data_IF_158134837596
#
_entry.id   IF_158134837596
#
_cell.length_a   1.000
_cell.length_b   1.000
_cell.length_c   1.000
_cell.angle_alpha   90.00
_cell.angle_beta   90.00
_cell.angle_gamma   90.00
#
_symmetry.space_group_name_H-M   'P 1'
#
loop_
_entity.id
_entity.type
_entity.pdbx_description
1 polymer ?
#
# COMPACT_ATOMS: atom_id res chain seq x y z
N UNK A 1 26.97 -22.01 3.49
CA UNK A 1 26.27 -20.94 3.20
C UNK A 1 24.82 -20.56 3.67
N UNK A 2 24.30 -22.03 4.07
CA UNK A 2 23.28 -21.78 4.50
C UNK A 2 22.41 -21.05 5.55
N UNK A 3 23.71 -21.27 6.86
CA UNK A 3 23.58 -20.56 8.35
C UNK A 3 23.64 -18.98 8.09
N UNK A 4 24.60 -18.81 7.28
CA UNK A 4 24.61 -16.76 6.97
C UNK A 4 23.34 -16.47 6.46
N UNK A 5 22.74 -17.27 5.68
CA UNK A 5 21.36 -16.73 4.54
C UNK A 5 20.36 -16.58 5.81
N UNK A 6 20.26 -17.76 6.43
CA UNK A 6 19.20 -17.88 7.73
C UNK A 6 19.42 -16.89 8.58
N UNK A 7 20.61 -16.27 9.44
CA UNK A 7 20.98 -15.00 9.69
C UNK A 7 20.76 -13.82 8.89
N UNK A 8 20.57 -13.50 7.50
CA UNK A 8 20.59 -12.43 7.16
C UNK A 8 19.01 -12.19 6.63
N UNK A 9 18.09 -13.06 6.66
CA UNK A 9 16.57 -13.14 6.52
C UNK A 9 16.06 -13.40 7.79
N UNK A 10 16.83 -13.99 8.99
CA UNK A 10 15.81 -14.28 10.23
C UNK A 10 15.31 -15.55 10.07
N UNK A 11 15.43 -16.21 11.00
CA UNK A 11 14.43 -17.76 11.29
C UNK A 11 12.98 -17.28 11.25
N UNK A 12 12.79 -16.25 11.94
CA UNK A 12 10.98 -15.60 12.30
C UNK A 12 10.55 -15.54 10.89
N UNK A 13 11.53 -14.96 9.69
CA UNK A 13 10.42 -14.89 8.48
C UNK A 13 10.67 -16.11 7.78
N UNK A 14 11.84 -17.12 7.37
CA UNK A 14 11.75 -18.25 7.13
C UNK A 14 11.23 -19.35 8.02
N UNK A 15 10.34 -19.66 8.85
CA UNK A 15 9.56 -20.15 9.86
C UNK A 15 8.03 -20.42 9.31
N UNK A 16 7.49 -18.90 8.56
CA UNK A 16 6.14 -19.31 7.81
C UNK A 16 6.87 -19.94 6.64
N UNK A 17 7.33 -19.92 5.53
CA UNK A 17 7.35 -20.54 4.52
C UNK A 17 7.74 -22.40 4.82
N UNK A 18 8.60 -22.13 5.33
CA UNK A 18 8.58 -24.10 6.12
C UNK A 18 6.96 -24.42 6.59
N UNK A 19 6.36 -23.66 7.07
CA UNK A 19 5.03 -23.94 7.77
C UNK A 19 4.08 -24.24 6.89
N UNK A 20 4.04 -23.28 5.57
CA UNK A 20 3.16 -23.19 4.47
C UNK A 20 3.12 -24.03 3.52
N UNK A 21 4.66 -24.33 3.26
CA UNK A 21 4.93 -25.09 1.94
C UNK A 21 5.66 -26.41 2.55
N UNK A 22 6.12 -26.67 3.62
CA UNK A 22 6.34 -27.77 4.22
C UNK A 22 6.55 -28.74 5.49
N UNK A 23 5.42 -27.94 6.08
CA UNK A 23 4.83 -28.33 7.27
C UNK A 23 5.83 -28.52 8.59
N UNK A 24 6.48 -27.46 8.45
CA UNK A 24 7.87 -27.04 9.29
C UNK A 24 9.02 -28.28 8.70
N UNK A 25 8.98 -28.83 8.09
CA UNK A 25 10.39 -29.90 8.06
C UNK A 25 11.39 -28.82 7.59
N UNK A 26 12.47 -29.19 8.76
CA UNK A 26 13.50 -28.39 8.97
C UNK A 26 14.86 -28.95 6.99
N UNK A 27 14.46 -30.19 6.89
CA UNK A 27 15.26 -30.05 5.98
C UNK A 27 15.26 -29.32 4.82
N UNK A 28 13.85 -28.76 4.58
CA UNK A 28 13.58 -27.80 3.31
C UNK A 28 13.77 -26.27 2.93
N UNK A 29 14.97 -26.04 4.30
CA UNK A 29 15.04 -25.03 4.64
C UNK A 29 15.99 -23.77 3.54
N UNK A 30 16.76 -24.57 2.13
CA UNK A 30 17.11 -24.07 1.14
C UNK A 30 16.20 -23.91 -0.06
N UNK A 31 14.80 -24.64 -0.09
CA UNK A 31 13.65 -24.41 -0.92
C UNK A 31 12.94 -23.32 -0.32
N UNK A 32 12.93 -22.96 1.11
CA UNK A 32 11.90 -22.08 1.92
C UNK A 32 12.76 -20.71 1.65
N UNK A 33 14.29 -20.59 1.78
CA UNK A 33 14.94 -19.88 1.52
C UNK A 33 14.64 -19.19 0.12
N UNK A 34 14.93 -20.20 -1.00
CA UNK A 34 14.78 -19.31 -2.19
C UNK A 34 13.20 -19.17 -2.72
N UNK A 35 12.41 -19.83 -1.65
CA UNK A 35 10.78 -19.19 -2.56
C UNK A 35 10.50 -18.01 -1.43
N UNK A 36 11.15 -17.85 -0.40
CA UNK A 36 11.40 -15.89 0.01
C UNK A 36 11.91 -15.13 -1.16
N UNK A 37 13.39 -15.29 -1.21
CA UNK A 37 14.08 -15.16 -2.28
C UNK A 37 13.29 -14.32 -3.60
N UNK A 38 12.60 -15.70 -4.46
CA UNK A 38 11.82 -15.36 -5.79
C UNK A 38 10.58 -14.55 -5.34
N UNK A 39 9.82 -14.70 -4.42
CA UNK A 39 9.05 -14.09 -4.15
C UNK A 39 8.92 -12.69 -3.90
N UNK A 40 9.84 -11.98 -2.90
CA UNK A 40 10.34 -10.67 -2.29
C UNK A 40 10.87 -10.13 -3.66
N UNK A 41 11.47 -10.60 -4.79
CA UNK A 41 11.21 -10.10 -5.68
C UNK A 41 10.47 -9.49 -6.69
N UNK A 42 9.40 -10.18 -7.04
CA UNK A 42 8.40 -10.26 -7.62
C UNK A 42 7.41 -9.15 -7.08
N UNK A 43 7.42 -8.82 -5.49
CA UNK A 43 6.74 -8.22 -5.01
C UNK A 43 7.14 -6.56 -5.55
N UNK A 44 8.33 -6.70 -5.67
CA UNK A 44 8.84 -4.89 -6.37
C UNK A 44 8.15 -4.46 -7.34
N UNK A 45 7.30 -4.60 -8.15
CA UNK A 45 6.32 -4.20 -9.09
C UNK A 45 5.39 -3.38 -8.05
N UNK A 46 5.10 -3.95 -6.99
CA UNK A 46 3.52 -2.89 -5.97
C UNK A 46 4.11 -1.73 -5.61
N UNK A 47 5.73 -0.90 -5.80
CA UNK A 47 5.82 -0.12 -5.15
C UNK A 47 5.60 1.08 -6.14
N UNK A 48 5.59 0.89 -7.46
CA UNK A 48 5.28 1.91 -8.07
C UNK A 48 3.73 1.96 -8.24
N UNK A 49 3.02 1.00 -8.28
CA UNK A 49 1.48 1.12 -8.64
C UNK A 49 0.82 1.82 -7.57
N UNK A 50 1.43 1.44 -6.10
CA UNK A 50 1.04 1.86 -4.75
C UNK A 50 1.46 3.78 -4.81
N UNK A 51 2.27 3.75 -5.13
CA UNK A 51 2.70 4.61 -5.21
C UNK A 51 1.75 5.77 -5.87
N UNK A 52 1.65 5.34 -7.27
CA UNK A 52 0.49 5.97 -8.14
C UNK A 52 -0.65 6.47 -7.66
N UNK A 53 -1.30 4.92 -6.91
CA UNK A 53 -2.41 5.18 -6.01
C UNK A 53 -2.36 6.03 -4.70
N UNK A 54 -1.33 6.57 -4.14
CA UNK A 54 -1.19 7.32 -2.72
C UNK A 54 -0.77 8.68 -3.37
N UNK A 55 -0.33 8.89 -4.50
CA UNK A 55 -0.20 10.24 -5.13
C UNK A 55 -1.10 10.51 -5.76
N UNK A 56 -2.55 10.05 -6.43
CA UNK A 56 -3.26 10.59 -6.79
C UNK A 56 -4.66 10.88 -5.70
N UNK A 57 -4.53 9.71 -5.13
CA UNK A 57 -5.58 10.20 -3.88
C UNK A 57 -5.24 11.23 -3.05
N UNK A 58 -3.89 11.58 -2.80
CA UNK A 58 -3.41 12.66 -1.51
C UNK A 58 -3.94 13.94 -2.81
N UNK A 59 -3.23 14.38 -3.97
CA UNK A 59 -4.11 15.26 -4.72
C UNK A 59 -5.07 15.57 -5.08
N UNK A 60 -6.16 14.47 -5.08
CA UNK A 60 -7.73 14.47 -5.40
C UNK A 60 -8.27 15.09 -4.15
N UNK A 61 -7.86 14.81 -3.27
CA UNK A 61 -8.23 14.76 -1.94
C UNK A 61 -7.89 16.14 -1.36
N UNK A 62 -6.38 16.77 -1.76
CA UNK A 62 -6.31 18.10 -1.34
C UNK A 62 -7.09 18.94 -1.91
N UNK A 63 -6.87 19.04 -3.32
CA UNK A 63 -8.19 19.36 -4.05
C UNK A 63 -9.72 20.57 -3.22
N UNK A 64 -9.98 19.09 -2.72
CA UNK A 64 -11.11 18.91 -2.28
C UNK A 64 -11.39 19.44 -1.17
N UNK A 65 -10.51 19.77 -0.62
CA UNK A 65 -9.91 20.33 1.21
C UNK A 65 -9.81 21.86 0.48
N UNK A 66 -8.89 21.86 -0.28
CA UNK A 66 -8.81 23.28 -0.63
C UNK A 66 -10.11 24.03 -1.24
N UNK A 67 -10.96 23.69 -1.41
CA UNK A 67 -12.37 24.16 -1.84
C UNK A 67 -13.13 24.11 -0.62
N UNK A 68 -13.22 23.44 0.41
CA UNK A 68 -13.43 24.05 1.75
C UNK A 68 -13.09 24.63 2.80
N UNK A 69 -11.91 24.87 2.30
CA UNK A 69 -11.37 25.62 3.39
C UNK A 69 -11.51 27.40 2.78
N UNK A 70 -11.48 27.97 4.26
CA UNK A 70 -11.68 29.78 3.75
C UNK A 70 -10.55 30.19 2.80
N UNK A 71 -11.20 30.54 1.77
CA UNK A 71 -10.16 31.49 1.10
C UNK A 71 -9.35 30.74 0.22
N UNK A 72 -9.68 29.62 -0.38
CA UNK A 72 -9.11 28.23 -0.68
C UNK A 72 -7.79 27.95 -0.05
N UNK A 73 -7.12 28.87 1.21
CA UNK A 73 -5.85 28.63 1.65
C UNK A 73 -5.87 27.38 2.52
N UNK A 74 -5.30 26.15 1.30
CA UNK A 74 -5.04 25.11 1.89
C UNK A 74 -4.05 24.87 3.01
N UNK A 75 -3.23 25.75 2.91
CA UNK A 75 -2.07 25.57 4.01
C UNK A 75 -2.51 25.78 5.45
N UNK A 76 -3.01 27.37 5.59
CA UNK A 76 -4.04 27.56 6.83
C UNK A 76 -4.96 26.47 7.53
N UNK A 77 -5.43 26.09 6.11
CA UNK A 77 -6.75 25.07 6.31
C UNK A 77 -5.68 23.96 7.27
N UNK A 78 -4.41 23.47 7.27
CA UNK A 78 -4.29 21.92 7.90
C UNK A 78 -3.69 23.07 8.69
N UNK A 79 -2.90 23.95 9.25
CA UNK A 79 -2.70 24.58 10.50
C UNK A 79 -3.62 24.67 11.47
N UNK A 80 -5.06 24.86 10.76
CA UNK A 80 -6.16 25.03 12.06
C UNK A 80 -6.26 23.82 12.03
N UNK A 81 -6.69 22.59 11.31
CA UNK A 81 -6.92 20.83 11.30
C UNK A 81 -5.75 20.29 12.41
N UNK A 82 -4.59 20.83 12.41
CA UNK A 82 -3.53 20.29 13.19
C UNK A 82 -4.12 21.14 15.18
N UNK A 83 -4.05 22.48 14.98
CA UNK A 83 -4.02 22.87 15.62
C UNK A 83 -5.10 23.29 16.65
N UNK A 84 -6.09 23.26 16.37
CA UNK A 84 -7.92 23.60 16.70
C UNK A 84 -8.43 22.02 17.64
N UNK A 85 -9.10 22.66 18.46
CA UNK A 85 -9.23 21.19 19.55
C UNK A 85 -11.16 20.46 18.93
N UNK A 86 -11.51 22.04 18.09
CA UNK A 86 -13.02 21.68 17.00
C UNK A 86 -12.31 21.45 16.00
N UNK A 87 -11.62 21.36 15.51
CA UNK A 87 -11.21 20.74 13.50
C UNK A 87 -11.83 19.67 13.79
N UNK A 88 -12.27 19.48 12.48
CA UNK A 88 -13.22 18.07 11.96
C UNK A 88 -12.25 16.64 12.49
N UNK A 89 -11.21 16.69 13.10
CA UNK A 89 -10.61 15.53 13.18
C UNK A 89 -10.07 14.21 14.18
N UNK A 90 -10.26 13.53 14.61
CA UNK A 90 -10.14 12.38 15.47
C UNK A 90 -8.16 12.75 16.08
N UNK A 91 -8.28 12.89 17.21
CA UNK A 91 -7.32 13.11 17.92
C UNK A 91 -5.90 11.91 17.54
N UNK A 92 -5.83 11.11 16.81
CA UNK A 92 -5.32 10.21 15.77
C UNK A 92 -4.81 11.17 14.85
N UNK A 93 -5.69 11.62 14.16
CA UNK A 93 -5.65 12.49 12.52
C UNK A 93 -4.96 13.51 12.82
N UNK A 94 -5.04 14.71 13.74
CA UNK A 94 -4.39 15.80 14.70
C UNK A 94 -3.07 15.23 14.92
N UNK A 95 -2.99 14.39 15.33
CA UNK A 95 -1.17 13.89 15.86
C UNK A 95 -0.45 13.45 14.60
N UNK A 96 -1.42 12.54 13.79
CA UNK A 96 -0.37 12.80 12.30
C UNK A 96 -0.24 13.72 11.35
N UNK A 97 -1.06 14.90 11.52
CA UNK A 97 -0.97 16.04 10.27
C UNK A 97 -0.21 16.74 11.23
N UNK A 98 -0.32 17.32 12.77
CA UNK A 98 0.71 17.84 13.83
C UNK A 98 1.98 17.75 13.19
N UNK A 99 2.09 15.67 13.18
CA UNK A 99 3.77 15.51 12.91
C UNK A 99 4.07 15.80 11.69
N UNK A 100 3.54 16.05 10.38
CA UNK A 100 3.92 15.85 9.28
C UNK A 100 3.98 17.68 8.96
N UNK A 101 3.41 18.34 9.40
CA UNK A 101 4.00 19.76 10.27
C UNK A 101 5.08 20.12 10.22
N UNK A 102 5.74 19.13 11.53
CA UNK A 102 6.82 19.67 12.11
C UNK A 102 7.76 19.26 11.43
N UNK A 103 7.94 17.84 10.76
CA UNK A 103 8.80 17.32 9.62
C UNK A 103 8.80 18.16 8.52
N UNK A 104 8.26 19.28 8.23
CA UNK A 104 8.37 20.02 7.60
C UNK A 104 9.58 21.61 7.59
N UNK A 105 9.98 21.87 6.38
CA UNK A 105 11.47 22.65 6.76
C UNK A 105 10.87 24.03 7.11
N UNK A 106 11.89 24.10 8.64
CA UNK A 106 11.36 25.55 9.42
C UNK A 106 11.06 26.97 8.61
N UNK A 107 12.10 26.63 7.38
CA UNK A 107 12.44 28.60 7.34
C UNK A 107 11.63 28.67 6.07
N UNK A 108 10.80 27.73 4.80
CA UNK A 108 9.95 28.22 4.06
C UNK A 108 9.65 26.66 3.31
N UNK A 109 7.98 26.27 3.77
CA UNK A 109 7.36 25.07 3.17
C UNK A 109 5.83 25.44 2.97
N UNK A 110 5.36 24.44 1.68
CA UNK A 110 3.74 24.99 1.37
C UNK A 110 2.86 23.98 1.96
N UNK A 111 2.02 24.22 1.09
CA UNK A 111 0.81 23.15 1.50
C UNK A 111 1.35 21.81 0.81
N UNK A 112 2.21 21.88 -0.66
CA UNK A 112 2.49 20.40 -0.83
C UNK A 112 3.70 19.44 0.03
N UNK A 113 4.69 20.27 0.64
CA UNK A 113 5.29 20.04 1.81
C UNK A 113 4.62 19.34 2.90
N UNK A 114 3.83 20.05 3.28
CA UNK A 114 2.72 19.00 3.99
C UNK A 114 1.86 18.09 3.81
N UNK A 115 1.12 17.62 2.63
CA UNK A 115 0.50 16.71 1.94
C UNK A 115 1.51 15.58 1.59
N UNK A 116 2.78 16.05 1.18
CA UNK A 116 4.08 15.00 0.57
C UNK A 116 4.14 13.88 2.20
N UNK A 117 4.32 14.98 3.76
CA UNK A 117 5.00 14.72 4.56
C UNK A 117 3.31 13.67 5.12
N UNK A 118 2.49 13.62 5.09
CA UNK A 118 0.73 13.49 5.29
C UNK A 118 1.68 12.29 5.36
N UNK A 119 1.31 11.01 6.05
CA UNK A 119 0.85 9.46 6.00
C UNK A 119 -0.05 9.02 4.66
N UNK A 120 -0.12 7.92 4.34
CA UNK A 120 -1.42 7.48 3.41
C UNK A 120 -2.10 7.22 4.81
N UNK A 121 -2.11 6.55 5.63
CA UNK A 121 -3.32 5.92 6.82
C UNK A 121 -4.04 7.02 6.83
N UNK A 122 -3.71 8.40 7.29
CA UNK A 122 -4.53 9.49 7.60
C UNK A 122 -5.57 10.03 6.43
N UNK A 123 -4.81 10.11 4.95
CA UNK A 123 -5.69 10.19 4.25
C UNK A 123 -7.15 9.21 4.10
N UNK A 124 -6.22 7.75 3.71
CA UNK A 124 -7.65 7.10 4.51
C UNK A 124 -8.95 6.83 5.33
N UNK A 125 -7.81 7.33 6.56
CA UNK A 125 -9.05 7.04 7.42
C UNK A 125 -10.24 8.35 7.69
N UNK A 126 -9.85 9.99 6.73
CA UNK A 126 -10.74 10.58 6.58
C UNK A 126 -11.69 9.77 5.69
N UNK A 127 -11.98 8.71 5.16
CA UNK A 127 -13.32 7.99 4.55
C UNK A 127 -13.47 7.61 5.69
N UNK A 128 -13.36 7.33 6.83
CA UNK A 128 -13.65 6.53 7.95
C UNK A 128 -15.46 6.54 8.09
N UNK A 129 -16.48 5.37 7.47
CA UNK A 129 -17.37 5.81 7.41
C UNK A 129 -18.20 4.91 8.77
N UNK A 130 -17.08 4.30 9.63
CA UNK A 130 -18.11 4.12 11.10
C UNK A 130 -18.04 5.36 11.60
N UNK A 131 -19.16 5.91 12.14
CA UNK A 131 -19.35 6.64 13.22
C UNK A 131 -19.01 6.68 14.89
N UNK A 132 -18.60 5.81 15.17
CA UNK A 132 -18.09 4.77 16.31
C UNK A 132 -16.90 5.32 16.17
N UNK A 133 -15.78 5.42 15.18
CA UNK A 133 -14.62 6.12 14.97
C UNK A 133 -13.97 6.97 14.82
N UNK A 134 -14.69 7.09 13.89
CA UNK A 134 -15.29 8.65 13.02
C UNK A 134 -16.39 9.31 13.46
N UNK A 135 -16.58 10.74 14.49
CA UNK A 135 -17.12 11.22 14.75
C UNK A 135 -17.79 12.69 14.11
N UNK A 136 -16.97 13.16 13.07
CA UNK A 136 -16.80 13.97 12.04
C UNK A 136 -17.19 13.16 11.06
N UNK A 137 -17.90 11.87 10.81
CA UNK A 137 -18.34 11.52 9.35
C UNK A 137 -18.97 12.40 8.34
N UNK A 138 -20.46 13.20 9.11
CA UNK A 138 -20.87 14.12 8.05
C UNK A 138 -20.32 15.43 7.57
N UNK A 139 -19.08 15.90 8.44
CA UNK A 139 -18.41 16.77 7.60
C UNK A 139 -17.49 15.99 6.56
N UNK A 140 -16.55 14.88 6.89
CA UNK A 140 -16.06 14.46 5.97
C UNK A 140 -16.63 13.69 4.32
N UNK A 141 -18.09 13.25 4.63
CA UNK A 141 -18.73 12.76 3.73
C UNK A 141 -19.18 14.08 2.92
N UNK A 142 -19.73 15.21 3.55
CA UNK A 142 -19.89 16.26 2.74
C UNK A 142 -18.52 17.18 1.79
N UNK A 143 -17.45 17.49 2.35
CA UNK A 143 -16.40 17.98 1.62
C UNK A 143 -16.15 16.85 0.49
N UNK A 144 -16.20 15.44 0.92
CA UNK A 144 -15.42 14.45 -0.19
C UNK A 144 -16.70 14.21 -1.18
N UNK A 145 -17.75 14.18 -1.02
CA UNK A 145 -19.00 13.59 -1.75
C UNK A 145 -18.36 13.59 -3.19
N UNK A 146 -17.74 15.09 -3.93
CA UNK A 146 -17.42 14.58 -5.37
C UNK A 146 -16.31 14.18 -5.61
N UNK A 147 -15.64 13.17 -4.64
CA UNK A 147 -14.38 12.23 -5.09
C UNK A 147 -14.77 11.36 -5.91
N UNK A 148 -13.74 11.20 -7.00
CA UNK A 148 -13.57 10.46 -8.19
C UNK A 148 -14.97 10.10 -8.74
N UNK A 149 -15.79 11.71 -8.93
CA UNK A 149 -16.76 11.52 -10.15
C UNK A 149 -17.83 10.36 -9.53
N UNK A 150 -17.91 10.10 -8.39
CA UNK A 150 -19.12 8.65 -7.94
C UNK A 150 -18.51 7.51 -8.59
N UNK A 151 -17.06 7.25 -9.30
CA UNK A 151 -16.46 5.73 -9.76
C UNK A 151 -16.48 5.01 -8.69
N UNK A 152 -17.01 5.06 -7.57
CA UNK A 152 -16.76 4.12 -6.36
C UNK A 152 -18.42 4.23 -6.40
N UNK A 153 -19.25 2.96 -5.48
CA UNK A 153 -20.37 3.02 -5.44
C UNK A 153 -21.11 3.30 -3.71
N UNK A 154 -19.74 3.53 -2.70
CA UNK A 154 -20.14 4.33 -1.35
C UNK A 154 -18.80 4.62 -0.90
N UNK A 155 -19.24 5.60 -0.04
CA UNK A 155 -17.85 5.89 0.60
C UNK A 155 -16.98 4.44 1.64
N UNK A 156 -18.00 3.63 2.06
CA UNK A 156 -17.71 2.11 2.45
C UNK A 156 -17.31 1.08 1.66
N UNK A 157 -17.38 1.34 0.47
CA UNK A 157 -16.77 0.50 -0.55
C UNK A 157 -15.15 1.68 -0.61
N UNK A 158 -15.23 2.80 -1.34
CA UNK A 158 -14.04 3.32 -1.49
C UNK A 158 -12.57 3.24 -0.29
N UNK A 159 -13.28 3.39 1.14
CA UNK A 159 -12.91 2.93 2.44
C UNK A 159 -11.80 1.56 2.81
N UNK A 160 -13.13 0.62 2.37
CA UNK A 160 -12.21 -0.92 2.26
C UNK A 160 -11.22 -1.01 1.54
N UNK A 161 -11.88 -0.38 0.15
CA UNK A 161 -10.53 -0.73 -1.21
C UNK A 161 -9.25 -0.25 -0.67
N UNK A 162 -9.58 1.13 -0.43
CA UNK A 162 -8.25 2.05 0.39
C UNK A 162 -7.66 1.46 1.71
N UNK A 163 -8.16 0.93 2.32
CA UNK A 163 -7.29 0.07 3.31
C UNK A 163 -7.11 -1.18 3.27
N UNK A 164 -7.34 -1.86 2.28
CA UNK A 164 -6.84 -2.67 2.01
C UNK A 164 -5.12 -2.67 0.82
N UNK A 165 -5.56 -1.58 0.31
CA UNK A 165 -4.09 -1.08 -0.26
C UNK A 165 -3.25 -0.59 1.13
N UNK A 166 -3.90 0.33 1.77
CA UNK A 166 -2.67 0.81 3.15
C UNK A 166 -2.36 -0.71 3.64
N UNK A 167 -3.35 -1.84 4.39
CA UNK A 167 -2.77 -3.34 4.54
C UNK A 167 -1.77 -3.59 4.12
N UNK A 168 -2.13 -3.98 2.77
CA UNK A 168 -0.81 -4.44 1.78
C UNK A 168 0.24 -4.01 1.71
N UNK A 169 0.51 -2.13 1.78
CA UNK A 169 1.56 -1.35 1.77
C UNK A 169 2.62 -1.70 3.08
N UNK A 170 1.73 -1.22 4.62
CA UNK A 170 2.51 -1.64 5.13
C UNK A 170 2.72 -2.98 5.84
N UNK A 171 2.69 -4.47 5.31
CA UNK A 171 3.13 -5.24 4.89
C UNK A 171 4.14 -5.12 4.22
N UNK A 172 4.07 -4.87 3.11
CA UNK A 172 5.30 -4.83 2.57
C UNK A 172 6.16 -3.97 2.45
N UNK A 173 6.24 -2.62 3.12
CA UNK A 173 7.37 -1.88 3.90
C UNK A 173 8.24 -2.05 5.04
N UNK A 174 7.09 -3.19 5.66
CA UNK A 174 7.58 -4.06 6.99
C UNK A 174 8.23 -5.44 6.47
N UNK A 175 8.59 -5.13 5.24
CA UNK A 175 8.89 -6.90 4.71
C UNK A 175 8.38 -8.14 5.12
N UNK A 176 6.98 -7.86 5.24
CA UNK A 176 6.15 -9.31 5.84
C UNK A 176 5.47 -9.93 4.94
N UNK A 177 5.18 -11.12 4.54
CA UNK A 177 4.44 -12.03 3.80
C UNK A 177 3.33 -11.02 3.66
N UNK A 178 2.78 -10.78 2.11
CA UNK A 178 1.56 -10.60 1.23
C UNK A 178 0.75 -11.07 0.83
N UNK A 179 1.21 -12.46 0.86
CA UNK A 179 0.50 -13.43 0.01
C UNK A 179 -0.33 -14.10 0.81
N UNK A 180 -1.56 -14.44 0.98
CA UNK A 180 -2.51 -15.67 1.69
C UNK A 180 -1.93 -16.75 2.49
N UNK A 181 -1.51 -16.51 3.66
CA UNK A 181 -1.48 -18.03 4.13
C UNK A 181 -2.70 -19.16 4.59
N UNK A 182 -3.37 -18.50 4.59
CA UNK A 182 -4.66 -20.04 4.35
C UNK A 182 -5.10 -20.57 3.17
N UNK A 183 -4.65 -19.88 2.35
CA UNK A 183 -4.88 -20.59 0.65
C UNK A 183 -3.35 -20.85 -0.16
N UNK A 184 -2.45 -20.26 0.36
CA UNK A 184 -1.41 -20.71 -0.20
C UNK A 184 -0.39 -21.74 0.43
N UNK A 185 -1.16 -23.41 -0.37
CA UNK A 185 -0.43 -24.78 0.45
C UNK A 185 0.70 -25.01 -0.45
N UNK A 186 0.69 -24.09 -1.37
CA UNK A 186 1.82 -24.29 -2.65
C UNK A 186 2.41 -22.92 -3.33
N UNK A 187 3.82 -22.82 -3.49
CA UNK A 187 4.54 -21.87 -3.80
C UNK A 187 3.96 -20.94 -5.13
N UNK A 188 3.51 -21.71 -6.00
CA UNK A 188 2.53 -21.17 -7.33
C UNK A 188 0.63 -20.39 -7.12
N UNK A 189 0.72 -21.26 -5.60
CA UNK A 189 -0.61 -20.74 -5.11
C UNK A 189 -0.55 -19.44 -4.80
N UNK A 190 0.72 -18.89 -4.15
CA UNK A 190 1.12 -17.44 -3.71
C UNK A 190 1.65 -16.89 -4.36
N UNK A 191 1.99 -17.02 -5.76
CA UNK A 191 2.29 -16.47 -6.95
C UNK A 191 0.80 -15.95 -7.26
N UNK A 192 -0.27 -16.59 -7.37
CA UNK A 192 -1.31 -16.11 -8.12
C UNK A 192 -2.21 -15.59 -7.23
N UNK A 193 -2.24 -15.74 -6.21
CA UNK A 193 -2.52 -14.86 -5.22
C UNK A 193 -1.99 -13.07 -5.04
N UNK A 194 -0.79 -13.34 -5.47
CA UNK A 194 -0.18 -11.51 -5.92
C UNK A 194 -1.14 -11.44 -6.99
N UNK A 195 -0.07 -12.43 -7.97
CA UNK A 195 -1.17 -11.70 -9.66
C UNK A 195 -2.69 -10.63 -8.83
N UNK A 196 -3.44 -12.01 -8.47
CA UNK A 196 -4.76 -11.23 -8.67
C UNK A 196 -5.02 -10.12 -7.64
N UNK A 197 -3.50 -9.91 -6.45
CA UNK A 197 -3.94 -8.83 -5.98
C UNK A 197 -3.47 -7.41 -6.48
N UNK A 198 -2.36 -7.59 -7.50
CA UNK A 198 -2.02 -6.74 -8.36
C UNK A 198 -2.74 -6.03 -8.93
N UNK A 199 -3.80 -7.51 -9.63
CA UNK A 199 -5.00 -6.61 -10.92
C UNK A 199 -5.90 -6.27 -10.18
N UNK A 200 -6.21 -6.34 -8.95
CA UNK A 200 -6.97 -5.91 -7.87
C UNK A 200 -6.79 -4.47 -7.97
N UNK A 201 -5.57 -3.86 -7.52
CA UNK A 201 -4.78 -2.30 -7.66
C UNK A 201 -4.44 -1.93 -8.26
N UNK A 202 -4.24 -2.85 -9.59
CA UNK A 202 -4.50 -1.80 -10.99
C UNK A 202 -5.86 -1.16 -11.29
N UNK A 203 -6.93 -1.92 -10.88
CA UNK A 203 -8.38 -1.52 -11.16
C UNK A 203 -8.43 -0.34 -9.94
N UNK A 204 -8.29 -0.52 -8.47
CA UNK A 204 -7.99 1.03 -7.57
C UNK A 204 -7.78 2.00 -8.49
N UNK A 205 -6.19 1.59 -9.16
CA UNK A 205 -5.89 3.20 -10.09
C UNK A 205 -6.63 4.00 -10.72
N UNK A 206 -7.53 2.79 -11.96
CA UNK A 206 -8.18 2.95 -12.93
C UNK A 206 -9.43 3.55 -12.44
N UNK A 207 -10.27 3.34 -11.23
CA UNK A 207 -11.02 4.23 -10.37
C UNK A 207 -10.66 5.72 -9.89
N UNK A 208 -9.01 5.55 -9.09
CA UNK A 208 -8.75 7.07 -8.96
C UNK A 208 -7.76 8.09 -10.06
N UNK A 209 -7.53 7.01 -10.70
CA UNK A 209 -6.60 7.92 -11.59
C UNK A 209 -6.56 7.42 -13.05
N UNK A 210 -7.84 7.28 -13.74
CA UNK A 210 -8.29 6.78 -15.25
C UNK A 210 -7.24 7.04 -15.96
N UNK A 211 -6.44 8.29 -16.11
CA UNK A 211 -5.18 8.67 -17.29
C UNK A 211 -4.37 7.97 -16.43
N UNK A 212 -3.68 7.91 -15.28
CA UNK A 212 -2.35 7.42 -14.93
C UNK A 212 -2.71 6.17 -15.14
N UNK A 213 -3.72 5.07 -15.30
CA UNK A 213 -3.73 3.78 -15.39
C UNK A 213 -3.76 3.49 -16.74
N UNK A 214 -4.51 4.26 -17.68
CA UNK A 214 -4.19 4.45 -19.37
C UNK A 214 -2.65 4.61 -19.60
N UNK A 215 -2.30 5.50 -19.02
CA UNK A 215 -0.04 5.56 -19.51
C UNK A 215 0.32 4.60 -18.88
N UNK A 216 -0.37 4.13 -17.67
CA UNK A 216 0.59 2.65 -17.19
C UNK A 216 0.45 1.20 -18.03
N UNK A 217 -0.32 1.11 -18.64
CA UNK A 217 -0.28 0.20 -19.46
C UNK A 217 -0.36 0.06 -20.53
N UNK A 218 0.69 1.32 -21.00
CA UNK A 218 1.58 1.87 -22.24
C UNK A 218 3.04 1.56 -21.98
N UNK A 219 3.25 1.19 -20.90
CA UNK A 219 4.48 1.72 -20.01
C UNK A 219 5.07 0.04 -20.50
N UNK A 220 6.14 -0.03 -21.58
CA UNK A 220 6.72 -1.26 -21.87
C UNK A 220 7.15 -2.11 -20.66
N UNK A 221 7.80 -1.08 -20.11
CA UNK A 221 9.17 -1.56 -18.89
C UNK A 221 7.83 -2.86 -17.73
N UNK A 222 6.70 -1.73 -17.57
CA UNK A 222 5.55 -2.54 -17.00
C UNK A 222 4.98 -3.41 -17.40
N UNK A 223 5.12 -3.39 -18.55
CA UNK A 223 4.41 -5.30 -18.85
C UNK A 223 5.07 -6.14 -19.10
N UNK A 224 6.24 -5.63 -19.64
CA UNK A 224 7.30 -6.48 -19.65
C UNK A 224 7.62 -7.52 -18.06
N UNK A 225 8.08 -6.69 -17.13
CA UNK A 225 7.91 -6.41 -15.51
C UNK A 225 6.59 -7.65 -15.04
N UNK A 226 5.50 -7.38 -15.27
CA UNK A 226 4.37 -7.84 -15.11
C UNK A 226 4.62 -9.31 -15.69
N UNK A 227 4.41 -9.74 -17.17
CA UNK A 227 4.90 -10.78 -17.79
C UNK A 227 5.89 -11.73 -16.95
N UNK A 228 7.59 -11.21 -16.77
CA UNK A 228 8.21 -11.74 -15.84
C UNK A 228 7.95 -12.04 -14.51
N UNK A 229 7.20 -10.94 -13.60
CA UNK A 229 6.89 -11.46 -12.55
C UNK A 229 6.28 -12.69 -12.22
N UNK A 230 5.21 -12.71 -12.54
CA UNK A 230 3.81 -13.61 -12.63
C UNK A 230 4.06 -14.69 -13.53
N UNK A 231 5.36 -14.87 -14.40
CA UNK A 231 5.37 -16.02 -15.01
C UNK A 231 5.83 -17.40 -14.37
N UNK A 232 4.37 -18.62 -14.25
CA UNK A 232 4.84 -19.59 -13.34
C UNK A 232 6.39 -20.69 -13.88
N UNK A 233 6.40 -20.90 -15.77
CA UNK A 233 7.23 -21.58 -15.86
C UNK A 233 8.65 -20.39 -14.71
N UNK A 234 8.97 -19.29 -15.13
CA UNK A 234 10.05 -18.69 -14.84
C UNK A 234 10.06 -19.04 -13.46
N UNK A 235 9.38 -18.69 -12.87
CA UNK A 235 9.25 -18.75 -11.04
C UNK A 235 9.60 -20.39 -10.86
N UNK A 236 8.64 -21.17 -11.24
CA UNK A 236 9.09 -22.69 -11.10
C UNK A 236 10.38 -23.01 -11.07
N UNK A 237 11.12 -22.80 -12.30
CA UNK A 237 12.62 -22.97 -12.18
C UNK A 237 13.77 -22.52 -11.68
N UNK A 238 13.13 -20.85 -11.20
CA UNK A 238 13.98 -19.99 -10.70
C UNK A 238 14.06 -20.84 -9.19
N UNK A 239 12.86 -21.23 -7.86
CA UNK A 239 12.58 -21.70 -7.04
C UNK A 239 13.10 -23.19 -6.72
N UNK A 240 13.44 -23.99 -8.29
CA UNK A 240 14.03 -25.50 -8.49
C UNK A 240 15.53 -25.37 -8.59
N UNK A 241 15.85 -23.89 -8.81
CA UNK A 241 17.73 -24.04 -9.21
C UNK A 241 18.16 -23.28 -8.12
N UNK A 242 17.84 -22.10 -7.19
CA UNK A 242 18.46 -21.09 -6.43
C UNK A 242 18.94 -22.53 -4.98
N UNK A 243 17.82 -23.16 -4.72
CA UNK A 243 18.25 -24.61 -3.42
C UNK A 243 19.86 -24.85 -3.76
N UNK A 244 20.24 -25.34 -5.42
CA UNK A 244 21.37 -25.73 -5.56
C UNK A 244 22.45 -25.52 -5.18
N UNK A 245 22.48 -23.82 -5.23
CA UNK A 245 23.61 -22.77 -4.94
C UNK A 245 23.70 -22.74 -3.60
N UNK A 246 22.60 -22.77 -2.66
CA UNK A 246 23.02 -23.07 -1.06
C UNK A 246 23.79 -24.44 -0.36
N UNK A 247 25.26 -23.80 -0.17
CA UNK A 247 26.41 -25.03 0.49
C UNK A 247 25.64 -24.95 1.75
#
# INVERSE_FOLDING_TARGET
MLSKQITSISQSRLSTYLLCFYQSDQSKQKEAIAIYTALQHRVGIYFSLIQEIEVALRNEVSELLRQAAPNNDLYQFFHYLAQDKNAPLTIESQRQLKKAISECNKKHYDENDIISHISFGFWVNLFDYDIKRNKHIIYWQTVLKPIFNRRFNSFKDLYNTLKQVMRFRNRLYHQEIIWNKKTSKHPIQALKNLEKTYTQFEQVLQKIAPERFSFRQLSQALIWQRDIFFDQQLFCAEIGILPTHIK
#
